data_IF_371043391103
#
_entry.id   IF_371043391103
#
_cell.length_a   1.000
_cell.length_b   1.000
_cell.length_c   1.000
_cell.angle_alpha   90.00
_cell.angle_beta   90.00
_cell.angle_gamma   90.00
#
_symmetry.space_group_name_H-M   'P 1'
#
loop_
_entity.id
_entity.type
_entity.pdbx_description
1 polymer ?
#
# COMPACT_ATOMS: atom_id res chain seq x y z
N UNK A 1 -66.91 31.27 22.42
CA UNK A 1 -65.52 31.20 21.81
C UNK A 1 -64.83 31.96 22.13
N UNK A 2 -63.36 31.23 23.13
CA UNK A 2 -62.16 32.40 23.20
C UNK A 2 -61.55 31.44 23.29
N UNK A 3 -60.52 31.31 22.04
CA UNK A 3 -58.89 30.77 22.02
C UNK A 3 -58.26 31.70 22.37
N UNK A 4 -57.42 30.87 23.56
CA UNK A 4 -56.22 31.44 24.16
C UNK A 4 -54.80 31.01 23.73
N UNK A 5 -54.48 32.10 23.26
CA UNK A 5 -53.42 32.31 22.80
C UNK A 5 -52.24 32.01 23.56
N UNK A 6 -51.30 30.68 23.23
CA UNK A 6 -50.33 30.47 24.13
C UNK A 6 -48.85 31.13 23.39
N UNK A 7 -48.01 31.65 24.39
CA UNK A 7 -46.86 32.43 23.61
C UNK A 7 -45.86 31.16 23.66
N UNK A 8 -45.38 30.45 22.60
CA UNK A 8 -43.92 29.43 22.43
C UNK A 8 -42.65 30.58 23.28
N UNK A 9 -42.11 29.93 23.84
CA UNK A 9 -41.29 30.64 24.20
C UNK A 9 -39.87 30.27 23.18
N UNK A 10 -39.38 31.77 22.38
CA UNK A 10 -38.35 31.56 21.70
C UNK A 10 -36.74 30.58 22.75
N UNK A 11 -36.43 29.23 22.66
CA UNK A 11 -35.39 28.97 22.97
C UNK A 11 -33.89 30.14 22.26
N UNK A 12 -33.25 30.29 22.63
CA UNK A 12 -32.39 31.36 22.72
C UNK A 12 -31.24 30.45 22.35
N UNK A 13 -31.18 30.18 20.65
CA UNK A 13 -29.68 29.57 20.19
C UNK A 13 -28.69 30.03 20.40
N UNK A 14 -27.66 28.79 21.23
CA UNK A 14 -26.19 29.32 21.42
C UNK A 14 -25.48 28.92 20.39
N UNK A 15 -24.73 30.28 20.06
CA UNK A 15 -23.93 30.30 18.62
C UNK A 15 -22.22 30.10 19.40
N UNK A 16 -21.52 29.63 18.23
CA UNK A 16 -19.87 29.55 18.73
C UNK A 16 -19.40 30.83 18.63
N UNK A 17 -18.46 30.91 19.48
CA UNK A 17 -17.71 32.67 19.38
C UNK A 17 -16.42 32.26 18.34
N UNK A 18 -16.08 33.37 17.76
CA UNK A 18 -15.08 33.39 16.20
C UNK A 18 -13.73 33.20 17.28
N UNK A 19 -13.53 33.24 18.57
CA UNK A 19 -12.45 33.19 19.08
C UNK A 19 -12.64 31.09 19.42
N UNK A 20 -13.82 30.38 19.92
CA UNK A 20 -13.44 28.80 19.75
C UNK A 20 -13.04 28.53 18.74
N UNK A 21 -13.72 29.20 17.24
CA UNK A 21 -13.64 28.35 15.67
C UNK A 21 -12.42 28.35 15.49
N UNK A 22 -11.82 29.38 16.24
CA UNK A 22 -9.88 29.61 15.94
C UNK A 22 -8.98 29.16 16.41
N UNK A 23 -9.76 28.70 17.73
CA UNK A 23 -8.81 27.48 18.72
C UNK A 23 -8.77 26.48 18.13
N UNK A 24 -10.45 25.65 17.91
CA UNK A 24 -10.39 24.54 17.14
C UNK A 24 -9.60 24.20 15.97
N UNK A 25 -9.63 24.82 14.92
CA UNK A 25 -9.01 24.95 13.87
C UNK A 25 -7.91 24.67 14.02
N UNK A 26 -7.11 25.48 14.81
CA UNK A 26 -5.41 25.56 15.30
C UNK A 26 -5.16 24.25 16.05
N UNK A 27 -5.69 23.66 16.96
CA UNK A 27 -5.50 22.82 17.33
C UNK A 27 -5.65 21.21 16.18
N UNK A 28 -6.92 21.43 15.12
CA UNK A 28 -6.87 20.46 14.04
C UNK A 28 -5.93 20.49 13.11
N UNK A 29 -5.45 21.57 12.77
CA UNK A 29 -4.10 21.91 12.25
C UNK A 29 -2.38 21.34 12.95
N UNK A 30 -2.49 21.47 13.83
CA UNK A 30 -1.19 20.97 14.66
C UNK A 30 -1.67 19.56 14.82
N UNK A 31 -2.48 18.81 14.86
CA UNK A 31 -2.93 17.22 14.56
C UNK A 31 -2.38 16.97 12.95
N UNK A 32 -3.24 17.83 12.44
CA UNK A 32 -3.05 17.07 10.78
C UNK A 32 -1.80 17.07 10.34
N UNK A 33 -0.67 18.09 10.36
CA UNK A 33 0.52 18.14 10.31
C UNK A 33 1.48 17.18 10.38
N UNK A 34 1.26 16.29 11.57
CA UNK A 34 1.72 15.04 12.21
C UNK A 34 0.99 14.15 12.15
N UNK A 35 -0.16 13.56 11.81
CA UNK A 35 -0.74 12.41 11.14
C UNK A 35 -0.64 12.10 9.76
N UNK A 36 -0.90 13.09 9.33
CA UNK A 36 -0.46 12.86 7.64
C UNK A 36 0.22 12.14 7.19
N UNK A 37 1.68 12.81 7.56
CA UNK A 37 2.55 11.83 7.19
C UNK A 37 3.21 10.31 7.63
N UNK A 38 2.83 10.38 8.83
CA UNK A 38 2.70 9.67 8.76
C UNK A 38 1.89 7.91 9.03
N UNK A 39 0.35 8.54 8.89
CA UNK A 39 -0.65 7.41 7.85
C UNK A 39 0.18 7.11 6.53
N UNK A 40 0.71 8.27 5.98
CA UNK A 40 1.30 7.58 4.60
C UNK A 40 1.96 6.49 4.84
N UNK A 41 3.33 6.55 5.18
CA UNK A 41 4.41 6.19 5.98
C UNK A 41 3.95 4.26 5.98
N UNK A 42 2.77 4.40 6.92
CA UNK A 42 2.11 3.43 7.32
C UNK A 42 1.58 2.38 6.47
N UNK A 43 0.52 3.02 5.39
CA UNK A 43 0.36 2.45 4.19
C UNK A 43 1.30 2.12 3.50
N UNK A 44 2.34 2.48 2.73
CA UNK A 44 3.58 2.07 2.15
C UNK A 44 4.22 0.82 2.74
N UNK A 45 4.20 0.95 4.25
CA UNK A 45 4.67 -0.38 4.57
C UNK A 45 3.62 -1.40 4.58
N UNK A 46 2.16 -1.54 4.79
CA UNK A 46 1.39 -2.42 4.40
C UNK A 46 1.63 -2.79 2.96
N UNK A 47 1.50 -2.10 2.10
CA UNK A 47 1.43 -2.35 0.94
C UNK A 47 3.33 -3.08 -0.38
N UNK A 48 3.83 -2.30 0.65
CA UNK A 48 5.36 -3.22 1.08
C UNK A 48 4.97 -5.02 1.24
N UNK A 49 4.71 -4.43 2.52
CA UNK A 49 4.39 -6.17 3.31
C UNK A 49 3.28 -7.48 2.14
N UNK A 50 2.45 -6.20 1.70
CA UNK A 50 1.79 -6.91 0.28
C UNK A 50 2.28 -7.78 -0.54
N UNK A 51 3.21 -6.63 -1.28
CA UNK A 51 4.32 -7.00 -2.46
C UNK A 51 5.24 -7.80 -2.08
N UNK A 52 5.63 -8.34 -0.79
CA UNK A 52 6.80 -9.26 0.01
C UNK A 52 6.16 -10.57 -0.31
N UNK A 53 4.87 -10.58 0.12
CA UNK A 53 4.00 -11.71 0.14
C UNK A 53 3.44 -12.20 -1.00
N UNK A 54 3.32 -11.41 -2.12
CA UNK A 54 3.29 -11.69 -4.01
C UNK A 54 4.52 -12.32 -3.52
N UNK A 55 5.68 -11.93 -4.14
CA UNK A 55 6.98 -12.29 -4.63
C UNK A 55 7.10 -13.38 -3.72
N UNK A 56 6.94 -13.86 -2.90
CA UNK A 56 7.28 -15.17 -2.20
C UNK A 56 6.24 -16.46 -2.57
N UNK A 57 4.91 -15.77 -2.52
CA UNK A 57 3.96 -16.85 -3.46
C UNK A 57 4.36 -16.84 -4.79
N UNK A 58 4.32 -16.40 -5.98
CA UNK A 58 5.50 -16.42 -7.28
C UNK A 58 6.71 -17.37 -6.97
N UNK A 59 7.90 -17.19 -6.09
CA UNK A 59 8.88 -17.70 -6.64
C UNK A 59 8.49 -19.61 -5.92
N UNK A 60 7.55 -19.92 -4.73
CA UNK A 60 6.86 -20.85 -4.37
C UNK A 60 6.29 -21.90 -6.05
N UNK A 61 5.66 -20.70 -6.58
CA UNK A 61 4.70 -21.22 -8.07
C UNK A 61 5.96 -21.63 -9.11
N UNK A 62 6.83 -20.80 -8.49
CA UNK A 62 8.11 -20.92 -9.67
C UNK A 62 8.53 -22.27 -9.39
N UNK A 63 8.67 -22.60 -8.22
CA UNK A 63 9.35 -24.20 -7.68
C UNK A 63 8.38 -25.40 -7.89
N UNK A 64 7.47 -24.94 -8.11
CA UNK A 64 6.49 -26.20 -8.34
C UNK A 64 7.00 -26.34 -9.86
N UNK A 65 6.46 -25.41 -10.28
CA UNK A 65 6.89 -25.50 -12.18
C UNK A 65 8.36 -26.11 -12.31
N UNK A 66 9.32 -25.61 -11.75
CA UNK A 66 10.50 -26.22 -12.13
C UNK A 66 10.29 -28.00 -11.63
N UNK A 67 10.03 -28.00 -10.22
CA UNK A 67 9.49 -29.39 -9.78
C UNK A 67 8.48 -30.60 -11.39
N UNK A 68 7.71 -30.03 -12.15
CA UNK A 68 7.30 -30.42 -13.24
C UNK A 68 7.63 -30.53 -14.60
N UNK A 69 8.68 -30.02 -14.48
CA UNK A 69 9.13 -29.10 -16.19
C UNK A 69 10.31 -29.49 -15.98
N UNK A 70 11.18 -29.54 -15.43
CA UNK A 70 12.62 -30.04 -14.75
C UNK A 70 13.66 -28.20 -15.48
N UNK A 71 12.81 -27.15 -15.63
CA UNK A 71 13.44 -25.74 -16.22
C UNK A 71 12.26 -24.87 -15.63
N UNK A 72 12.68 -23.36 -14.85
CA UNK A 72 12.01 -22.59 -14.60
C UNK A 72 11.84 -21.08 -16.15
N UNK A 73 12.11 -21.66 -17.40
CA UNK A 73 12.04 -21.09 -18.59
C UNK A 73 10.93 -21.56 -19.05
N UNK A 74 10.15 -20.38 -19.72
CA UNK A 74 8.93 -20.42 -20.75
C UNK A 74 8.04 -20.00 -20.38
N UNK A 75 7.67 -19.52 -19.61
CA UNK A 75 6.16 -18.89 -18.93
C UNK A 75 6.91 -17.44 -17.98
N UNK A 76 6.05 -16.88 -17.99
CA UNK A 76 6.18 -15.42 -17.52
C UNK A 76 5.67 -15.11 -16.66
N UNK A 77 5.77 -14.41 -15.57
CA UNK A 77 5.38 -14.29 -14.24
C UNK A 77 3.72 -14.38 -14.18
N UNK A 78 3.00 -13.74 -14.70
CA UNK A 78 1.58 -13.42 -15.21
C UNK A 78 0.77 -14.88 -15.29
N UNK A 79 1.61 -15.98 -16.19
CA UNK A 79 0.72 -17.17 -16.36
C UNK A 79 1.38 -18.32 -15.14
N UNK A 80 2.68 -17.88 -14.25
CA UNK A 80 2.64 -18.62 -13.11
C UNK A 80 1.76 -17.98 -11.96
N UNK A 81 1.97 -17.23 -11.73
CA UNK A 81 1.25 -16.34 -10.12
C UNK A 81 0.11 -15.76 -10.81
N UNK A 82 -0.51 -15.54 -11.84
CA UNK A 82 -1.88 -14.84 -12.41
C UNK A 82 -1.69 -13.38 -12.60
N UNK A 83 -0.77 -12.75 -12.29
CA UNK A 83 -0.77 -11.11 -12.12
C UNK A 83 0.75 -10.49 -12.89
N UNK A 84 0.96 -9.30 -13.33
CA UNK A 84 2.09 -9.12 -12.67
C UNK A 84 1.95 -7.75 -12.14
N UNK A 85 0.82 -7.03 -11.36
CA UNK A 85 1.32 -6.02 -10.31
C UNK A 85 0.40 -6.47 -8.87
N UNK A 86 1.14 -5.92 -7.68
CA UNK A 86 0.77 -6.00 -6.05
C UNK A 86 0.07 -4.82 -5.74
N UNK A 87 -1.36 -4.85 -4.82
CA UNK A 87 -2.03 -6.28 -5.40
C UNK A 87 -2.61 -6.90 -6.36
N UNK A 88 -2.67 -8.54 -6.50
CA UNK A 88 -3.04 -8.87 -7.53
C UNK A 88 -4.28 -8.17 -8.54
N UNK A 89 -4.84 -7.67 -7.52
CA UNK A 89 -6.24 -7.05 -8.10
C UNK A 89 -6.26 -5.21 -8.01
N UNK A 90 -7.14 -4.78 -8.20
CA UNK A 90 -7.32 -3.31 -7.97
C UNK A 90 -6.35 -2.50 -8.36
N UNK A 91 -5.75 -1.31 -7.25
CA UNK A 91 -4.49 -0.40 -7.56
C UNK A 91 -3.09 -1.12 -7.58
N UNK A 92 -2.45 -1.27 -8.61
CA UNK A 92 -1.54 -1.57 -8.82
C UNK A 92 -0.19 -0.33 -7.95
N UNK A 93 -0.06 -1.21 -7.05
CA UNK A 93 1.13 -0.56 -5.62
C UNK A 93 2.25 -0.83 -6.28
N UNK A 94 2.89 -2.09 -6.55
CA UNK A 94 3.74 -2.35 -7.25
C UNK A 94 3.95 -3.24 -8.69
N UNK A 95 4.58 -3.06 -9.49
CA UNK A 95 4.59 -3.77 -10.91
C UNK A 95 5.49 -4.94 -10.57
N UNK A 96 4.74 -6.43 -10.65
CA UNK A 96 5.80 -7.47 -10.45
C UNK A 96 6.06 -7.64 -11.99
N UNK A 97 7.59 -8.21 -11.91
CA UNK A 97 8.16 -8.66 -13.11
C UNK A 97 9.43 -10.23 -12.68
N UNK A 98 9.29 -11.13 -13.77
CA UNK A 98 9.98 -11.79 -13.60
C UNK A 98 11.09 -12.08 -14.86
N UNK A 99 12.79 -11.90 -14.75
CA UNK A 99 13.46 -12.90 -15.41
C UNK A 99 13.50 -14.45 -14.80
N UNK A 100 13.90 -15.13 -15.69
CA UNK A 100 13.93 -16.72 -15.65
C UNK A 100 14.75 -17.21 -16.95
N UNK A 101 15.77 -18.60 -16.91
CA UNK A 101 16.03 -19.25 -17.56
C UNK A 101 15.66 -20.62 -16.99
N UNK A 102 16.96 -21.45 -17.65
CA UNK A 102 16.24 -22.65 -17.54
C UNK A 102 16.89 -23.58 -15.71
N UNK A 103 17.23 -22.69 -14.89
CA UNK A 103 18.08 -22.95 -13.92
C UNK A 103 17.93 -21.37 -12.81
N UNK A 104 17.79 -20.79 -13.36
CA UNK A 104 17.63 -19.61 -12.31
C UNK A 104 16.01 -18.61 -12.42
N UNK A 105 16.00 -17.68 -11.60
CA UNK A 105 15.10 -16.54 -12.00
C UNK A 105 15.06 -15.42 -10.91
N UNK A 106 15.07 -14.72 -11.33
CA UNK A 106 14.31 -13.57 -10.29
C UNK A 106 12.98 -12.91 -10.58
N UNK A 107 12.08 -12.41 -9.41
CA UNK A 107 10.96 -11.66 -8.96
C UNK A 107 11.18 -10.40 -8.83
N UNK A 108 10.62 -9.25 -9.43
CA UNK A 108 10.96 -8.13 -8.90
C UNK A 108 9.46 -7.52 -8.83
N UNK A 109 10.15 -6.68 -7.66
CA UNK A 109 8.49 -6.04 -7.35
C UNK A 109 9.09 -4.29 -7.59
N UNK A 110 8.48 -3.82 -8.78
CA UNK A 110 8.78 -1.83 -8.91
C UNK A 110 7.72 -1.15 -8.30
N UNK A 111 8.22 -0.15 -7.44
CA UNK A 111 7.46 0.63 -6.61
C UNK A 111 5.98 1.06 -7.97
N UNK A 112 5.06 1.81 -7.98
CA UNK A 112 4.29 2.24 -8.70
C UNK A 112 4.70 4.10 -8.36
N UNK A 113 4.66 4.86 -9.70
CA UNK A 113 4.61 6.32 -9.37
C UNK A 113 3.25 6.77 -9.24
N UNK A 114 2.11 6.07 -9.97
CA UNK A 114 0.88 6.50 -9.94
C UNK A 114 0.19 6.79 -8.51
N UNK A 115 0.78 5.71 -7.76
CA UNK A 115 0.12 5.55 -6.12
C UNK A 115 0.86 6.03 -5.49
N UNK A 116 1.71 6.91 -5.45
CA UNK A 116 3.14 7.37 -4.63
C UNK A 116 4.24 6.17 -4.08
N UNK A 117 3.78 4.99 -4.28
CA UNK A 117 4.59 4.28 -3.52
C UNK A 117 5.96 4.33 -3.91
N UNK A 118 6.57 5.13 -5.18
CA UNK A 118 7.82 5.47 -5.31
C UNK A 118 8.22 6.16 -4.25
N UNK A 119 7.63 6.79 -3.17
CA UNK A 119 8.42 7.49 -1.77
C UNK A 119 8.67 6.66 -0.87
N UNK A 120 8.45 5.61 -1.20
CA UNK A 120 8.96 4.74 -0.09
C UNK A 120 10.16 3.94 -0.10
N UNK A 121 10.66 4.22 0.80
CA UNK A 121 12.49 4.01 0.88
C UNK A 121 13.09 3.09 0.68
N UNK A 122 12.59 1.48 0.46
CA UNK A 122 13.52 0.63 0.08
C UNK A 122 13.25 0.27 -1.75
N UNK A 123 12.44 1.30 -2.05
CA UNK A 123 12.42 1.24 -3.67
C UNK A 123 12.10 -0.09 -3.81
N UNK A 124 12.98 -0.55 -5.20
CA UNK A 124 12.77 -1.92 -5.72
C UNK A 124 12.95 -3.23 -4.91
N UNK A 125 12.07 -3.86 -4.84
CA UNK A 125 12.48 -5.31 -4.15
C UNK A 125 12.62 -6.11 -4.60
N UNK A 126 13.39 -7.48 -4.43
CA UNK A 126 13.58 -8.52 -5.70
C UNK A 126 14.05 -10.37 -4.80
N UNK A 127 13.58 -10.98 -5.10
CA UNK A 127 13.76 -12.63 -4.78
C UNK A 127 14.30 -13.26 -5.80
N UNK A 128 15.59 -13.79 -5.40
CA UNK A 128 16.04 -14.97 -6.68
C UNK A 128 15.57 -16.62 -6.19
N UNK A 129 15.88 -16.87 -7.42
CA UNK A 129 15.26 -18.48 -6.91
C UNK A 129 16.21 -19.26 -5.37
N UNK A 130 17.34 -18.41 -5.41
CA UNK A 130 17.87 -19.15 -3.84
C UNK A 130 17.32 -18.81 -2.67
N UNK A 131 16.15 -17.77 -3.14
CA UNK A 131 15.91 -17.11 -1.57
C UNK A 131 16.38 -15.95 -1.10
N UNK A 132 17.64 -15.13 -2.06
CA UNK A 132 18.11 -14.12 -2.11
C UNK A 132 16.93 -13.06 -1.63
N UNK A 133 16.98 -11.91 -0.97
CA UNK A 133 16.19 -11.17 -0.73
C UNK A 133 16.69 -9.71 -1.18
N UNK A 134 16.35 -8.93 -1.61
CA UNK A 134 17.10 -7.65 -1.80
C UNK A 134 16.18 -6.74 -2.01
N UNK A 135 16.83 -5.37 -1.87
CA UNK A 135 15.90 -4.30 -1.95
C UNK A 135 17.00 -2.95 -2.33
N UNK A 136 16.42 -2.15 -3.65
CA UNK A 136 17.05 -1.19 -4.13
C UNK A 136 17.80 0.27 -3.30
N UNK A 137 17.32 0.27 -2.47
CA UNK A 137 18.08 1.78 -1.74
C UNK A 137 18.04 1.31 -0.30
N UNK A 138 17.67 0.66 0.19
CA UNK A 138 17.88 0.16 2.20
C UNK A 138 17.82 -1.10 2.43
N UNK A 139 18.61 -1.71 2.94
CA UNK A 139 18.89 -2.84 3.97
C UNK A 139 17.99 -3.44 4.03
N UNK A 140 17.25 -2.51 5.25
CA UNK A 140 16.11 -3.11 6.57
C UNK A 140 14.73 -3.66 5.73
N UNK A 141 14.74 -3.45 4.24
CA UNK A 141 13.75 -3.51 3.69
C UNK A 141 12.57 -4.71 3.42
N UNK A 142 13.26 -5.94 4.03
CA UNK A 142 12.99 -7.60 3.78
C UNK A 142 12.73 -7.92 5.65
N UNK A 143 12.77 -7.36 6.28
CA UNK A 143 12.57 -7.11 7.96
C UNK A 143 11.41 -6.97 8.50
#
# INVERSE_FOLDING_TARGET
MNASIVPCARRRSRGFTLIELMIAVTIVGVIAAIAIPTYDSSIRKARRGQAKADLVEAAQMMERYYSLNGSYAGKTLKQIYGADQSPRSGSAHYGLSMVSDAKSFTITATPSTATGQNKDPCGTLSLDYKGAKTAAQEENCWN
#
